data_IF_898650374305
#
_entry.id   IF_898650374305
#
_cell.length_a   1.000
_cell.length_b   1.000
_cell.length_c   1.000
_cell.angle_alpha   90.00
_cell.angle_beta   90.00
_cell.angle_gamma   90.00
#
_symmetry.space_group_name_H-M   'P 1'
#
loop_
_entity.id
_entity.type
_entity.pdbx_description
1 polymer ?
#
# COMPACT_ATOMS: atom_id res chain seq x y z
N UNK A 1 33.79 -0.97 -10.04
CA UNK A 1 31.96 -1.78 -9.96
C UNK A 1 31.43 -2.62 -11.53
N UNK A 2 31.11 -4.23 -11.34
CA UNK A 2 30.77 -4.27 -12.61
C UNK A 2 28.95 -4.07 -12.92
N UNK A 3 29.06 -2.65 -13.67
CA UNK A 3 27.61 -2.10 -13.71
C UNK A 3 26.40 -3.41 -14.07
N UNK A 4 27.13 -4.35 -14.96
CA UNK A 4 26.43 -5.15 -15.83
C UNK A 4 25.85 -6.20 -14.44
N UNK A 5 27.05 -6.53 -13.27
CA UNK A 5 26.17 -7.39 -12.40
C UNK A 5 25.17 -6.52 -11.56
N UNK A 6 25.29 -4.98 -11.59
CA UNK A 6 24.36 -4.34 -10.37
C UNK A 6 22.77 -4.41 -11.32
N UNK A 7 23.27 -4.59 -12.92
CA UNK A 7 21.76 -4.39 -13.57
C UNK A 7 20.94 -5.87 -13.75
N UNK A 8 21.80 -6.76 -13.42
CA UNK A 8 21.07 -8.41 -13.09
C UNK A 8 20.96 -8.23 -11.91
N UNK A 9 21.40 -7.83 -11.04
CA UNK A 9 20.76 -7.83 -9.48
C UNK A 9 19.57 -7.21 -9.52
N UNK A 10 19.65 -5.75 -10.02
CA UNK A 10 18.24 -5.00 -10.04
C UNK A 10 17.00 -5.75 -10.65
N UNK A 11 17.40 -6.05 -11.63
CA UNK A 11 16.16 -7.24 -12.99
C UNK A 11 15.75 -8.40 -11.79
N UNK A 12 16.45 -8.94 -11.13
CA UNK A 12 16.12 -9.94 -9.96
C UNK A 12 15.05 -9.24 -8.87
N UNK A 13 15.88 -8.35 -8.09
CA UNK A 13 14.18 -7.54 -7.41
C UNK A 13 13.10 -6.90 -8.29
N UNK A 14 13.43 -6.32 -9.62
CA UNK A 14 12.39 -5.77 -10.39
C UNK A 14 11.35 -7.58 -10.69
N UNK A 15 11.80 -8.22 -11.06
CA UNK A 15 10.84 -9.42 -11.09
C UNK A 15 10.19 -9.73 -10.05
N UNK A 16 11.20 -10.13 -8.82
CA UNK A 16 10.34 -11.05 -7.98
C UNK A 16 9.12 -9.85 -7.30
N UNK A 17 9.37 -8.23 -7.19
CA UNK A 17 8.69 -7.90 -6.91
C UNK A 17 6.88 -7.65 -7.62
N UNK A 18 7.49 -7.77 -9.09
CA UNK A 18 6.42 -8.04 -10.14
C UNK A 18 5.70 -9.31 -9.90
N UNK A 19 6.18 -10.46 -9.57
CA UNK A 19 5.65 -11.75 -9.58
C UNK A 19 4.95 -11.57 -8.26
N UNK A 20 5.45 -11.12 -6.99
CA UNK A 20 4.80 -11.15 -5.56
C UNK A 20 3.61 -10.22 -5.79
N UNK A 21 3.57 -9.07 -6.36
CA UNK A 21 2.48 -7.83 -6.60
C UNK A 21 1.37 -8.91 -7.30
N UNK A 22 1.74 -9.24 -8.58
CA UNK A 22 0.61 -10.22 -9.35
C UNK A 22 -0.04 -10.90 -8.79
N UNK A 23 0.61 -12.11 -8.21
CA UNK A 23 0.47 -12.74 -7.04
C UNK A 23 -0.59 -12.40 -6.28
N UNK A 24 -0.27 -11.55 -5.40
CA UNK A 24 -1.23 -11.04 -4.78
C UNK A 24 -2.75 -9.52 -4.97
N UNK A 25 -2.19 -9.72 -5.88
CA UNK A 25 -3.19 -8.86 -7.08
C UNK A 25 -5.10 -8.92 -6.72
N UNK A 26 -5.24 -10.61 -6.69
CA UNK A 26 -6.19 -10.30 -6.76
C UNK A 26 -6.75 -10.82 -5.24
N UNK A 27 -6.33 -11.24 -4.42
CA UNK A 27 -6.40 -11.22 -2.66
C UNK A 27 -6.82 -9.99 -2.70
N UNK A 28 -5.79 -8.66 -2.96
CA UNK A 28 -5.60 -7.43 -2.38
C UNK A 28 -7.36 -6.43 -2.81
N UNK A 29 -7.33 -7.07 -3.84
CA UNK A 29 -8.71 -6.38 -4.67
C UNK A 29 -10.00 -6.71 -3.90
N UNK A 30 -9.93 -8.14 -3.75
CA UNK A 30 -10.77 -8.69 -2.81
C UNK A 30 -11.06 -8.76 -1.59
N UNK A 31 -10.15 -8.25 -1.09
CA UNK A 31 -9.93 -7.31 0.40
C UNK A 31 -10.24 -6.28 0.59
N UNK A 32 -9.77 -5.44 -0.34
CA UNK A 32 -10.21 -4.34 -0.65
C UNK A 32 -12.09 -4.20 -1.04
N UNK A 33 -12.50 -4.58 -2.16
CA UNK A 33 -13.80 -4.38 -2.52
C UNK A 33 -14.60 -4.84 -1.35
N UNK A 34 -14.14 -5.58 -0.49
CA UNK A 34 -15.00 -6.48 0.65
C UNK A 34 -15.10 -5.43 2.02
N UNK A 35 -13.85 -5.01 2.18
CA UNK A 35 -13.71 -3.82 3.20
C UNK A 35 -14.36 -2.76 3.13
N UNK A 36 -14.72 -2.31 1.65
CA UNK A 36 -15.54 -1.33 0.79
C UNK A 36 -17.15 -1.54 0.99
N UNK A 37 -17.46 -2.67 0.70
CA UNK A 37 -18.27 -3.09 0.74
C UNK A 37 -19.47 -3.28 2.07
N UNK A 38 -18.42 -3.59 2.99
CA UNK A 38 -18.86 -3.60 4.48
C UNK A 38 -19.12 -1.83 4.84
N UNK A 39 -18.48 -1.46 4.63
CA UNK A 39 -18.38 0.45 5.15
C UNK A 39 -19.64 0.79 4.49
N UNK A 40 -19.69 0.38 2.97
CA UNK A 40 -21.28 1.29 2.68
C UNK A 40 -22.55 0.37 2.79
N UNK A 41 -22.09 -0.75 3.53
CA UNK A 41 -23.54 -1.17 4.06
C UNK A 41 -23.67 -0.47 5.35
N UNK A 42 -22.73 -0.40 6.26
CA UNK A 42 -22.53 -0.01 7.58
C UNK A 42 -23.07 1.80 7.15
N UNK A 43 -22.70 2.34 6.21
CA UNK A 43 -23.16 3.34 5.99
C UNK A 43 -25.02 3.61 5.85
N UNK A 44 -24.87 2.86 4.97
CA UNK A 44 -26.25 3.01 4.33
C UNK A 44 -27.33 2.60 6.20
N UNK A 45 -27.19 1.68 6.64
CA UNK A 45 -27.68 1.33 7.89
C UNK A 45 -27.71 2.55 8.57
N UNK A 46 -26.70 3.40 8.63
CA UNK A 46 -26.76 4.25 9.84
C UNK A 46 -27.35 5.98 9.01
N UNK A 47 -27.60 6.14 7.94
CA UNK A 47 -28.28 7.31 7.15
C UNK A 47 -29.41 6.67 7.02
N UNK A 48 -30.19 5.44 6.78
CA UNK A 48 -31.69 5.08 6.61
C UNK A 48 -31.95 5.34 8.17
N UNK A 49 -31.31 5.70 9.22
CA UNK A 49 -32.23 5.96 10.60
C UNK A 49 -33.25 5.19 10.97
N UNK A 50 -33.60 4.06 10.93
CA UNK A 50 -33.71 2.99 12.00
C UNK A 50 -32.39 2.51 13.00
N UNK A 51 -32.20 3.09 13.85
CA UNK A 51 -31.19 3.05 14.67
C UNK A 51 -30.80 2.05 15.12
N UNK A 52 -29.38 1.42 15.31
CA UNK A 52 -28.66 0.28 15.47
C UNK A 52 -28.79 0.18 17.03
N UNK A 53 -30.24 1.10 17.75
CA UNK A 53 -30.87 1.43 18.70
C UNK A 53 -32.41 0.28 17.81
N UNK A 54 -32.12 -0.76 18.13
CA UNK A 54 -32.60 -1.92 18.11
C UNK A 54 -33.18 -1.61 19.71
N UNK A 55 -34.34 -1.24 20.42
CA UNK A 55 -34.69 -0.55 21.57
C UNK A 55 -34.72 -1.52 22.33
N UNK A 56 -33.65 -2.31 22.93
CA UNK A 56 -33.08 -3.39 23.46
C UNK A 56 -31.60 -3.54 23.80
N UNK A 57 -31.54 -4.29 25.12
CA UNK A 57 -30.02 -4.79 25.31
C UNK A 57 -29.41 -6.07 24.15
N UNK A 58 -30.56 -6.36 23.09
CA UNK A 58 -29.70 -6.90 22.56
C UNK A 58 -29.52 -6.43 21.43
N UNK A 59 -30.16 -5.08 20.45
CA UNK A 59 -29.38 -4.05 19.36
C UNK A 59 -27.82 -3.59 19.86
N UNK A 60 -27.90 -3.32 20.68
CA UNK A 60 -26.23 -3.01 21.30
C UNK A 60 -25.44 -3.94 20.79
N UNK A 61 -25.67 -5.42 21.51
CA UNK A 61 -24.46 -6.41 21.43
C UNK A 61 -24.09 -6.14 19.93
N UNK A 62 -25.40 -6.77 18.94
CA UNK A 62 -25.01 -7.21 17.61
C UNK A 62 -23.99 -5.98 16.72
N UNK A 63 -24.43 -4.54 17.54
CA UNK A 63 -23.58 -2.94 17.00
C UNK A 63 -21.89 -3.65 17.36
N UNK A 64 -21.71 -3.98 18.40
CA UNK A 64 -20.86 -4.28 18.87
C UNK A 64 -20.12 -5.06 18.89
N UNK A 65 -20.43 -6.32 18.12
CA UNK A 65 -19.56 -7.16 17.55
C UNK A 65 -19.67 -7.42 16.13
N UNK A 66 -20.22 -6.23 15.32
CA UNK A 66 -19.96 -5.98 13.87
C UNK A 66 -18.82 -5.26 13.81
N UNK A 67 -18.69 -4.21 14.77
CA UNK A 67 -17.30 -3.49 15.09
C UNK A 67 -16.60 -3.76 15.01
N UNK A 68 -16.37 -5.02 15.92
CA UNK A 68 -15.35 -6.03 16.24
C UNK A 68 -14.63 -6.70 15.03
N UNK A 69 -15.82 -7.10 14.52
CA UNK A 69 -15.42 -8.39 13.33
C UNK A 69 -14.99 -6.97 11.93
N UNK A 70 -15.83 -5.92 11.86
CA UNK A 70 -15.44 -5.04 10.29
C UNK A 70 -13.97 -4.20 10.58
N UNK A 71 -13.74 -3.97 11.99
CA UNK A 71 -12.36 -3.54 12.22
C UNK A 71 -11.37 -3.99 12.07
N UNK A 72 -11.09 -5.66 12.57
CA UNK A 72 -10.09 -6.33 12.10
C UNK A 72 -9.92 -6.19 10.38
N UNK A 73 -10.64 -6.46 9.43
CA UNK A 73 -10.20 -6.36 8.12
C UNK A 73 -9.76 -5.06 7.70
N UNK A 74 -10.04 -4.11 7.81
CA UNK A 74 -9.94 -2.89 7.48
C UNK A 74 -8.73 -2.16 8.17
N UNK A 75 -7.96 -2.86 9.64
CA UNK A 75 -6.68 -2.32 9.94
C UNK A 75 -6.08 -3.55 9.02
N UNK A 76 -6.32 -4.55 8.54
CA UNK A 76 -5.03 -5.74 7.58
C UNK A 76 -5.04 -4.93 6.18
N UNK A 77 -6.05 -4.40 5.81
CA UNK A 77 -6.10 -3.75 4.54
C UNK A 77 -5.06 -2.76 4.67
N UNK A 78 -5.39 -2.07 5.72
CA UNK A 78 -4.46 -0.36 6.02
C UNK A 78 -2.99 -0.83 6.30
N UNK A 79 -3.00 -1.68 6.84
CA UNK A 79 -1.69 -2.49 6.71
C UNK A 79 -0.68 -2.78 5.89
N UNK A 80 -1.63 -3.87 5.11
CA UNK A 80 -0.82 -4.30 3.75
C UNK A 80 -0.99 -3.07 3.01
N UNK A 81 -1.57 -2.26 3.00
CA UNK A 81 -1.23 -0.75 2.14
C UNK A 81 -0.22 -0.08 2.13
N UNK A 82 -0.09 0.20 3.70
CA UNK A 82 1.64 0.69 4.22
C UNK A 82 2.92 0.00 3.84
N UNK A 83 2.78 -1.41 4.14
CA UNK A 83 4.05 -2.17 3.67
C UNK A 83 4.17 -2.25 2.51
N UNK A 84 3.16 -2.12 1.30
CA UNK A 84 3.46 -2.63 -0.04
C UNK A 84 3.90 -0.86 -0.75
N UNK A 85 3.21 0.09 0.07
CA UNK A 85 3.96 1.09 0.03
C UNK A 85 4.98 1.84 0.18
N UNK A 86 5.83 1.22 1.21
CA UNK A 86 6.61 1.25 1.96
C UNK A 86 7.70 0.65 1.08
N UNK A 87 7.65 -0.55 0.59
CA UNK A 87 8.22 -1.15 -0.28
C UNK A 87 8.79 -0.43 -1.57
N UNK A 88 7.40 0.07 -1.74
CA UNK A 88 7.31 1.26 -2.97
C UNK A 88 8.74 2.31 -3.27
N UNK A 89 8.69 2.85 -2.03
CA UNK A 89 9.18 4.47 -1.30
C UNK A 89 10.40 3.54 -1.40
N UNK A 90 10.96 2.47 -0.75
CA UNK A 90 12.25 2.29 -0.69
C UNK A 90 12.77 1.95 -2.11
N UNK A 91 12.11 1.55 -2.97
CA UNK A 91 12.84 1.08 -4.45
C UNK A 91 12.89 2.20 -5.03
N UNK A 92 12.13 3.53 -4.58
CA UNK A 92 12.39 4.96 -5.27
C UNK A 92 13.45 5.64 -4.57
N UNK A 93 14.10 5.17 -3.70
CA UNK A 93 15.44 5.78 -3.05
C UNK A 93 16.31 5.10 -3.36
N UNK A 94 16.39 3.73 -4.21
CA UNK A 94 18.07 3.06 -4.15
C UNK A 94 18.61 4.13 -5.38
N UNK A 95 18.05 4.64 -6.46
CA UNK A 95 18.74 5.29 -7.63
C UNK A 95 19.67 5.86 -7.06
N UNK A 96 19.06 7.40 -5.60
CA UNK A 96 19.75 8.13 -5.00
C UNK A 96 20.76 7.80 -4.49
N UNK A 97 20.86 6.59 -3.94
CA UNK A 97 21.81 5.60 -2.63
C UNK A 97 22.83 5.59 -3.85
N UNK A 98 22.32 4.52 -4.88
CA UNK A 98 23.75 4.36 -5.59
C UNK A 98 24.31 5.53 -6.40
N UNK A 99 23.57 6.30 -6.94
CA UNK A 99 24.28 8.25 -7.11
C UNK A 99 25.20 8.50 -5.94
N UNK A 100 24.86 8.49 -4.77
CA UNK A 100 25.66 8.88 -3.73
C UNK A 100 26.72 8.11 -2.66
N UNK A 101 26.97 6.96 -3.69
CA UNK A 101 27.77 5.89 -3.38
C UNK A 101 29.14 6.44 -4.25
N UNK A 102 30.35 7.21 -3.07
CA UNK A 102 31.38 8.11 -3.26
C UNK A 102 32.21 7.06 -2.42
N UNK A 103 32.92 6.09 -3.75
CA UNK A 103 34.02 5.29 -2.97
C UNK A 103 35.68 5.99 -3.36
N UNK A 104 35.95 6.75 -4.11
CA UNK A 104 37.49 7.53 -4.38
C UNK A 104 37.29 9.18 -4.53
N UNK A 105 37.85 9.89 -4.48
CA UNK A 105 38.27 10.87 -4.05
C UNK A 105 39.05 11.61 -5.41
N UNK A 106 38.01 12.18 -6.55
CA UNK A 106 38.51 12.97 -7.28
C UNK A 106 38.38 11.94 -8.75
N UNK A 107 38.07 10.79 -9.37
CA UNK A 107 37.19 10.54 -10.52
C UNK A 107 36.45 11.43 -10.80
N UNK A 108 36.63 11.45 -12.07
CA UNK A 108 35.25 12.01 -13.28
C UNK A 108 34.40 11.35 -13.28
N UNK A 109 33.22 12.15 -13.59
CA UNK A 109 31.78 11.60 -13.72
C UNK A 109 31.92 9.80 -14.09
N UNK A 110 31.21 9.07 -13.13
CA UNK A 110 31.41 7.89 -13.73
C UNK A 110 30.08 7.22 -14.55
N UNK A 111 30.56 7.27 -15.94
CA UNK A 111 29.65 7.21 -17.11
C UNK A 111 28.77 5.75 -16.72
N UNK A 112 29.69 4.40 -16.21
CA UNK A 112 28.71 3.51 -15.91
C UNK A 112 27.92 3.48 -14.72
N UNK A 113 28.20 4.23 -13.40
CA UNK A 113 27.30 4.45 -12.83
C UNK A 113 26.06 5.16 -13.03
N UNK A 114 25.97 6.64 -13.77
CA UNK A 114 24.97 7.10 -14.22
C UNK A 114 24.22 6.60 -15.42
N UNK A 115 24.81 5.33 -15.83
CA UNK A 115 24.03 4.21 -16.84
C UNK A 115 22.65 3.53 -15.70
N UNK A 116 23.64 3.18 -14.55
CA UNK A 116 22.61 2.12 -13.71
C UNK A 116 21.87 3.01 -12.66
N UNK A 117 22.33 4.31 -12.68
CA UNK A 117 21.19 4.72 -11.92
C UNK A 117 19.78 5.32 -12.66
N UNK A 118 20.49 5.68 -13.67
CA UNK A 118 19.46 6.07 -14.99
C UNK A 118 18.02 4.84 -15.38
N UNK A 119 19.10 3.83 -15.23
CA UNK A 119 18.41 2.15 -15.91
C UNK A 119 17.70 1.65 -14.20
N UNK A 120 17.78 2.26 -13.15
CA UNK A 120 17.10 1.96 -11.98
C UNK A 120 15.65 2.70 -11.50
N UNK A 121 16.09 4.09 -12.26
CA UNK A 121 15.19 5.11 -12.32
C UNK A 121 13.88 4.86 -12.92
N UNK A 122 14.41 4.60 -14.70
CA UNK A 122 13.34 4.18 -15.74
C UNK A 122 13.02 2.83 -15.21
N UNK A 123 13.40 2.02 -14.98
CA UNK A 123 13.01 0.65 -14.51
C UNK A 123 11.47 0.67 -14.17
N UNK A 124 11.46 1.85 -12.91
CA UNK A 124 10.04 2.17 -12.00
C UNK A 124 9.74 1.28 -11.21
N UNK A 125 10.61 0.42 -10.36
CA UNK A 125 10.74 -0.92 -9.70
C UNK A 125 9.87 -0.56 -8.45
N UNK A 126 8.87 -1.25 -7.99
CA UNK A 126 7.96 -1.22 -6.90
C UNK A 126 6.88 -2.10 -6.72
N UNK A 127 5.76 -1.67 -5.78
CA UNK A 127 4.45 -2.39 -5.59
C UNK A 127 3.19 -1.83 -6.57
N UNK A 128 2.82 -2.87 -7.12
CA UNK A 128 2.21 -2.21 -8.26
C UNK A 128 0.82 -3.24 -8.11
N UNK A 129 -0.66 -2.80 -8.11
CA UNK A 129 -1.88 -3.49 -7.97
C UNK A 129 -2.81 -2.77 -9.44
N UNK A 130 -2.78 -3.86 -10.48
CA UNK A 130 -4.02 -3.34 -11.57
C UNK A 130 -2.72 -2.36 -11.83
N UNK A 131 -2.04 -2.12 -12.45
CA UNK A 131 -0.86 -1.57 -13.09
C UNK A 131 -0.98 -0.07 -12.53
N UNK A 132 -1.07 -0.08 -11.44
CA UNK A 132 -1.49 1.34 -10.80
C UNK A 132 -0.52 0.74 -9.60
N UNK A 133 0.75 1.93 -9.45
CA UNK A 133 1.84 1.88 -8.43
C UNK A 133 1.42 2.64 -7.10
N UNK A 134 1.19 1.73 -6.33
CA UNK A 134 0.83 1.84 -4.99
C UNK A 134 1.96 3.35 -3.76
N UNK A 135 1.51 4.03 -3.31
CA UNK A 135 1.94 4.65 -3.25
C UNK A 135 1.68 5.42 -1.83
N UNK A 136 2.29 6.11 -0.81
CA UNK A 136 2.18 6.16 1.05
C UNK A 136 0.97 7.25 0.62
N UNK A 137 1.28 7.91 -0.32
CA UNK A 137 -0.36 9.07 0.12
C UNK A 137 -1.37 8.15 -0.58
N UNK A 138 -1.49 7.17 -1.25
CA UNK A 138 -2.81 6.52 -1.52
C UNK A 138 -3.20 5.57 -0.28
N UNK A 139 -2.26 5.20 0.58
CA UNK A 139 -2.36 4.51 1.83
C UNK A 139 -3.52 5.31 2.50
N UNK A 140 -2.46 6.89 2.84
CA UNK A 140 -3.19 8.05 3.54
C UNK A 140 -4.12 8.28 3.48
N UNK A 141 -4.41 8.31 1.88
CA UNK A 141 -6.23 8.55 1.29
C UNK A 141 -6.63 7.89 2.10
N UNK A 142 -7.16 6.45 1.80
CA UNK A 142 -7.50 5.26 2.42
C UNK A 142 -7.63 5.44 3.88
N UNK A 143 -6.46 5.32 4.37
CA UNK A 143 -6.91 5.95 5.79
C UNK A 143 -8.00 6.85 6.46
N UNK A 144 -7.31 8.05 5.90
CA UNK A 144 -8.37 9.51 6.34
C UNK A 144 -10.36 9.02 5.88
N UNK A 145 -10.41 8.20 4.37
CA UNK A 145 -11.39 7.93 4.64
C UNK A 145 -12.37 6.98 5.18
N UNK A 146 -11.55 5.64 5.49
CA UNK A 146 -11.67 4.95 7.30
C UNK A 146 -11.83 5.77 8.10
N UNK A 147 -11.13 6.37 8.81
CA UNK A 147 -10.95 7.31 9.76
C UNK A 147 -12.50 7.67 10.05
N UNK A 148 -12.47 8.92 8.63
CA UNK A 148 -14.13 9.53 9.09
C UNK A 148 -15.27 8.50 8.67
N UNK A 149 -15.58 7.58 7.88
CA UNK A 149 -16.55 6.63 8.18
C UNK A 149 -16.47 6.01 9.81
N UNK A 150 -15.35 5.96 9.68
CA UNK A 150 -15.06 5.01 11.68
C UNK A 150 -15.75 6.18 12.61
N UNK A 151 -15.28 7.90 12.39
CA UNK A 151 -15.49 9.03 13.48
C UNK A 151 -16.98 9.01 13.15
N UNK A 152 -18.13 9.15 12.30
CA UNK A 152 -19.52 9.14 12.02
C UNK A 152 -19.87 8.15 12.57
N UNK A 153 -19.29 6.89 12.61
CA UNK A 153 -20.03 5.76 13.23
C UNK A 153 -20.39 5.64 14.74
N UNK A 154 -19.16 6.70 15.62
CA UNK A 154 -18.96 6.59 16.93
C UNK A 154 -19.73 7.93 17.38
N UNK A 155 -19.98 8.87 16.66
CA UNK A 155 -21.11 10.50 17.04
C UNK A 155 -22.13 9.86 16.47
#
# INVERSE_FOLDING_TARGET
MDFQRGVLEWNIVQAILRRAAHTIDWCFLVLNTSVLATLLLTGVELLQGESLQLRGPAGTRCGSYWFGWAFSPVVLVLYTCFRASAVTEKCSRVPALVNSWTFEEGQNLDHGRQYVVQYISHSAAGFYVKGVRLTAFMALKLTYIFGAVMFTSVT
#
